data_IF_417732637080
#
_entry.id   IF_417732637080
#
_cell.length_a   1.000
_cell.length_b   1.000
_cell.length_c   1.000
_cell.angle_alpha   90.00
_cell.angle_beta   90.00
_cell.angle_gamma   90.00
#
_symmetry.space_group_name_H-M   'P 1'
#
loop_
_entity.id
_entity.type
_entity.pdbx_description
1 polymer ?
#
# COMPACT_ATOMS: atom_id res chain seq x y z
N UNK A 1 13.96 18.97 -18.74
CA UNK A 1 13.28 18.12 -18.76
C UNK A 1 12.54 17.61 -17.66
N UNK A 2 13.44 16.61 -16.66
CA UNK A 2 13.26 16.59 -15.66
C UNK A 2 12.14 17.54 -14.53
N UNK A 3 12.77 18.48 -14.45
CA UNK A 3 12.01 19.39 -13.19
C UNK A 3 10.43 20.41 -13.93
N UNK A 4 10.32 19.96 -15.43
CA UNK A 4 9.43 20.51 -16.15
C UNK A 4 8.10 19.33 -15.98
N UNK A 5 8.61 17.92 -16.01
CA UNK A 5 7.23 17.17 -15.61
C UNK A 5 7.55 16.90 -13.97
N UNK A 6 8.14 17.32 -13.46
CA UNK A 6 8.05 16.93 -11.65
C UNK A 6 7.10 18.44 -11.04
N UNK A 7 7.05 19.38 -12.05
CA UNK A 7 6.01 20.47 -11.93
C UNK A 7 4.71 20.02 -12.68
N UNK A 8 4.71 19.89 -13.71
CA UNK A 8 3.56 18.95 -14.38
C UNK A 8 2.84 17.79 -13.57
N UNK A 9 3.69 17.42 -13.05
CA UNK A 9 2.97 16.28 -12.35
C UNK A 9 2.54 16.62 -10.60
N UNK A 10 2.69 17.94 -10.00
CA UNK A 10 2.86 18.16 -9.01
C UNK A 10 1.22 18.50 -8.96
N UNK A 11 0.41 18.86 -9.76
CA UNK A 11 -1.42 18.73 -9.02
C UNK A 11 -1.85 17.47 -8.79
N UNK A 12 -1.32 16.97 -9.65
CA UNK A 12 -1.80 15.10 -9.50
C UNK A 12 -1.09 14.87 -7.98
N UNK A 13 0.13 14.69 -7.65
CA UNK A 13 0.83 14.33 -6.92
C UNK A 13 -0.57 15.16 -5.39
N UNK A 14 -0.94 16.17 -5.57
CA UNK A 14 -1.26 16.88 -4.28
C UNK A 14 -2.95 16.39 -4.43
N UNK A 15 -4.04 15.92 -5.30
CA UNK A 15 -4.48 15.45 -5.39
C UNK A 15 -4.51 13.57 -4.90
N UNK A 16 -3.38 13.10 -5.01
CA UNK A 16 -3.45 11.69 -5.00
C UNK A 16 -2.64 11.67 -3.19
N UNK A 17 -2.49 12.79 -2.49
CA UNK A 17 -2.19 13.01 -1.20
C UNK A 17 -3.52 12.68 -0.68
N UNK A 18 -4.17 14.02 -0.98
CA UNK A 18 -5.53 14.35 -0.42
C UNK A 18 -6.51 12.78 -0.53
N UNK A 19 -6.34 12.14 -1.58
CA UNK A 19 -7.08 11.00 -1.48
C UNK A 19 -6.83 9.64 -0.66
N UNK A 20 -5.47 9.52 -0.68
CA UNK A 20 -5.05 8.30 -0.07
C UNK A 20 -5.14 9.23 1.60
N UNK A 21 -5.20 10.37 1.52
CA UNK A 21 -5.34 10.58 3.53
C UNK A 21 -6.69 10.49 3.69
N UNK A 22 -8.15 10.90 2.74
CA UNK A 22 -9.54 10.73 2.96
C UNK A 22 -9.70 9.46 3.49
N UNK A 23 -9.11 8.43 2.23
CA UNK A 23 -9.23 7.58 2.50
C UNK A 23 -8.89 6.36 3.81
N UNK A 24 -7.89 6.71 3.95
CA UNK A 24 -7.06 6.05 5.18
C UNK A 24 -8.51 6.98 6.68
N UNK A 25 -8.69 7.93 6.48
CA UNK A 25 -9.30 8.30 7.57
C UNK A 25 -10.41 8.16 7.99
N UNK A 26 -11.09 7.59 6.52
CA UNK A 26 -12.39 6.91 6.22
C UNK A 26 -12.26 5.11 7.23
N UNK A 27 -11.13 4.02 6.47
CA UNK A 27 -11.11 3.34 7.38
C UNK A 27 -10.51 3.08 8.81
N UNK A 28 -10.02 4.35 9.22
CA UNK A 28 -9.72 4.09 10.95
C UNK A 28 -11.42 5.09 11.53
N UNK A 29 -11.85 5.73 11.09
CA UNK A 29 -13.38 6.00 11.54
C UNK A 29 -14.42 5.06 11.41
N UNK A 30 -13.81 3.90 10.09
CA UNK A 30 -14.98 3.04 10.19
C UNK A 30 -16.03 3.06 9.47
N UNK A 31 -16.04 3.87 9.20
CA UNK A 31 -17.07 4.73 7.62
C UNK A 31 -16.86 3.02 6.28
N UNK A 32 -15.49 3.00 6.02
CA UNK A 32 -15.35 2.17 5.20
C UNK A 32 -14.99 0.62 5.51
N UNK A 33 -16.18 -0.32 5.64
CA UNK A 33 -15.92 -1.90 5.86
C UNK A 33 -14.26 -2.06 6.01
N UNK A 34 -14.07 -2.49 7.08
CA UNK A 34 -12.80 -3.90 6.73
C UNK A 34 -13.35 -5.17 6.34
N UNK A 35 -13.06 -5.82 5.32
CA UNK A 35 -13.27 -6.76 4.75
C UNK A 35 -12.99 -7.82 5.17
N UNK A 36 -14.03 -9.05 5.26
CA UNK A 36 -14.08 -10.57 6.27
C UNK A 36 -13.00 -10.90 6.79
N UNK A 37 -13.32 -11.00 7.88
CA UNK A 37 -12.31 -11.70 8.59
C UNK A 37 -12.02 -13.29 8.61
N UNK A 38 -10.99 -13.50 8.03
CA UNK A 38 -10.91 -14.95 7.45
C UNK A 38 -10.66 -15.59 9.16
N UNK A 39 -11.14 -16.98 9.06
CA UNK A 39 -10.58 -17.90 10.24
C UNK A 39 -9.39 -18.23 10.18
N UNK A 40 -8.00 -17.82 9.55
CA UNK A 40 -6.86 -18.43 9.79
C UNK A 40 -6.51 -16.89 9.67
N UNK A 41 -5.11 -17.02 10.45
CA UNK A 41 -4.35 -16.33 10.39
C UNK A 41 -3.88 -15.70 9.25
N UNK A 42 -3.60 -14.31 8.87
CA UNK A 42 -3.47 -13.24 7.52
C UNK A 42 -2.25 -12.27 8.03
N UNK A 43 -1.06 -12.70 6.87
CA UNK A 43 -0.04 -11.86 7.06
C UNK A 43 0.19 -10.97 5.31
N UNK A 44 -0.07 -9.82 6.10
CA UNK A 44 0.26 -8.71 4.52
C UNK A 44 1.35 -8.07 4.75
N UNK A 45 1.74 -8.63 3.25
CA UNK A 45 3.34 -8.03 2.92
C UNK A 45 3.25 -7.05 1.70
N UNK A 46 3.52 -5.47 2.51
CA UNK A 46 3.64 -4.37 1.77
C UNK A 46 4.63 -3.66 1.73
N UNK A 47 4.75 -2.23 0.62
CA UNK A 47 5.60 -1.43 0.51
C UNK A 47 4.91 0.17 0.65
N UNK A 48 5.22 1.09 0.58
CA UNK A 48 5.05 2.46 0.56
C UNK A 48 5.24 2.79 -1.10
N UNK A 49 6.50 2.87 -1.22
CA UNK A 49 6.96 2.83 -2.70
C UNK A 49 6.50 2.29 -3.67
N UNK A 50 6.28 2.57 -4.82
CA UNK A 50 6.36 2.09 -5.90
C UNK A 50 7.50 1.71 -6.47
N UNK A 51 7.79 0.57 -7.24
CA UNK A 51 9.04 -0.17 -7.81
C UNK A 51 9.01 -1.09 -6.75
N UNK A 52 10.32 -2.18 -7.48
CA UNK A 52 10.83 -3.24 -6.86
C UNK A 52 11.27 -3.03 -5.37
N UNK A 53 10.43 -3.00 -4.51
CA UNK A 53 11.15 -3.10 -2.73
C UNK A 53 11.31 -4.31 -2.86
N UNK A 54 11.74 -5.38 -3.02
CA UNK A 54 12.31 -6.75 -2.64
C UNK A 54 10.56 -7.60 -1.82
N UNK A 55 9.43 -6.98 -2.04
CA UNK A 55 8.64 -8.22 -1.81
C UNK A 55 8.60 -9.37 -2.08
N UNK A 56 8.73 -9.95 -3.44
CA UNK A 56 8.89 -10.71 -3.84
C UNK A 56 9.95 -12.35 -2.84
N UNK A 57 11.22 -11.72 -2.97
CA UNK A 57 12.18 -12.52 -2.33
C UNK A 57 11.64 -12.62 -0.90
N UNK A 58 10.82 -11.94 -0.39
CA UNK A 58 10.82 -11.21 1.14
C UNK A 58 9.41 -12.66 1.53
N UNK A 59 8.41 -13.05 0.61
CA UNK A 59 7.35 -13.34 0.10
C UNK A 59 7.60 -14.88 0.19
N UNK A 60 8.83 -15.14 -0.73
CA UNK A 60 9.16 -16.72 -0.68
C UNK A 60 9.96 -17.09 0.37
N UNK A 61 11.12 -16.20 0.92
CA UNK A 61 11.61 -17.00 2.28
C UNK A 61 10.76 -16.51 3.42
N UNK A 62 9.33 -16.02 3.52
CA UNK A 62 8.64 -16.15 4.81
C UNK A 62 7.74 -17.94 4.55
N UNK A 63 7.33 -17.93 2.85
CA UNK A 63 6.49 -18.83 2.79
C UNK A 63 7.56 -20.02 3.27
N UNK A 64 8.73 -20.34 2.68
CA UNK A 64 9.76 -21.02 2.96
C UNK A 64 9.98 -21.84 4.37
N UNK A 65 9.83 -20.51 5.49
CA UNK A 65 9.84 -20.46 6.52
C UNK A 65 8.51 -21.14 7.54
N UNK A 66 7.09 -20.69 7.11
CA UNK A 66 5.55 -21.08 7.63
C UNK A 66 5.31 -22.30 7.06
N UNK A 67 5.80 -22.80 5.83
CA UNK A 67 6.14 -24.26 5.18
C UNK A 67 6.70 -25.32 6.48
N UNK A 68 5.48 -25.89 7.56
CA UNK A 68 6.04 -27.22 8.41
C UNK A 68 5.54 -28.40 7.45
#
# INVERSE_FOLDING_TARGET
MELIFKIALFPIYVLNILYNTLRRELYYAGVIRRKIVLKKAVISIGNINLGGAGKTPLIIYIARRLVI
#
